data_IF_098416925962
#
_entry.id   IF_098416925962
#
_cell.length_a   1.000
_cell.length_b   1.000
_cell.length_c   1.000
_cell.angle_alpha   90.00
_cell.angle_beta   90.00
_cell.angle_gamma   90.00
#
_symmetry.space_group_name_H-M   'P 1'
#
loop_
_entity.id
_entity.type
_entity.pdbx_description
1 polymer ?
#
# COMPACT_ATOMS: atom_id res chain seq x y z
N UNK A 1 25.02 -14.94 16.20
CA UNK A 1 23.53 -14.61 16.88
C UNK A 1 23.43 -16.24 17.10
N UNK A 2 23.64 -16.26 18.73
CA UNK A 2 22.86 -17.53 19.28
C UNK A 2 21.88 -17.30 20.31
N UNK A 3 20.71 -18.00 19.83
CA UNK A 3 19.29 -17.75 20.97
C UNK A 3 19.84 -18.36 22.60
N UNK A 4 19.33 -17.17 23.73
CA UNK A 4 19.71 -17.01 25.18
C UNK A 4 18.77 -17.06 26.07
N UNK A 5 17.69 -16.53 25.60
CA UNK A 5 16.54 -16.98 26.48
C UNK A 5 15.30 -16.78 25.86
N UNK A 6 14.03 -17.33 25.80
CA UNK A 6 12.93 -17.28 25.58
C UNK A 6 11.80 -17.03 26.77
N UNK A 7 11.02 -15.79 26.31
CA UNK A 7 10.19 -15.44 27.41
C UNK A 7 8.92 -15.57 26.76
N UNK A 8 8.24 -16.24 27.67
CA UNK A 8 6.39 -16.41 26.93
C UNK A 8 5.49 -15.78 27.67
N UNK A 9 4.28 -15.19 27.77
CA UNK A 9 3.26 -14.75 28.21
C UNK A 9 2.02 -15.04 27.88
N UNK A 10 1.11 -16.02 28.19
CA UNK A 10 -0.23 -16.18 27.75
C UNK A 10 -0.20 -17.11 26.02
N UNK A 11 1.04 -17.60 25.90
CA UNK A 11 1.47 -18.71 25.01
C UNK A 11 1.09 -19.68 24.76
N UNK A 12 -0.30 -20.21 24.30
CA UNK A 12 -0.50 -21.55 24.10
C UNK A 12 -0.64 -22.33 25.70
N UNK A 13 0.10 -23.03 25.93
CA UNK A 13 0.04 -23.99 27.41
C UNK A 13 1.16 -22.97 28.50
N UNK A 14 1.59 -21.70 28.63
CA UNK A 14 2.46 -21.44 28.99
C UNK A 14 1.33 -19.37 29.38
N UNK A 15 0.63 -20.46 30.16
CA UNK A 15 -0.05 -18.96 30.67
C UNK A 15 0.37 -17.79 31.75
N UNK A 16 1.47 -18.07 32.47
CA UNK A 16 2.15 -17.48 33.35
C UNK A 16 3.30 -17.41 32.48
N UNK A 17 4.04 -15.72 32.74
CA UNK A 17 5.22 -15.15 32.91
C UNK A 17 6.26 -16.41 32.62
N UNK A 18 6.94 -17.25 31.85
CA UNK A 18 7.69 -18.26 31.37
C UNK A 18 8.97 -18.18 30.86
N UNK A 19 9.79 -18.08 31.50
CA UNK A 19 11.24 -17.56 31.23
C UNK A 19 12.11 -18.79 31.01
N UNK A 20 12.71 -18.99 29.78
CA UNK A 20 13.80 -20.34 29.53
C UNK A 20 14.82 -19.80 29.42
N UNK A 21 15.93 -20.51 29.34
CA UNK A 21 17.36 -20.08 29.49
C UNK A 21 17.90 -21.48 28.98
N UNK A 22 18.38 -20.46 27.48
CA UNK A 22 19.21 -21.46 26.97
C UNK A 22 21.08 -21.57 26.72
N UNK A 23 21.59 -22.49 27.32
CA UNK A 23 22.87 -22.84 27.57
C UNK A 23 24.12 -22.92 26.21
N UNK A 24 24.89 -22.54 26.30
CA UNK A 24 25.86 -22.18 24.97
C UNK A 24 26.27 -23.95 23.85
N UNK A 25 25.60 -24.67 24.58
CA UNK A 25 26.47 -26.05 23.62
C UNK A 25 24.76 -26.71 23.41
N UNK A 26 24.46 -27.45 24.50
CA UNK A 26 22.72 -28.18 23.83
C UNK A 26 22.04 -28.08 25.46
N UNK A 27 21.00 -27.61 25.05
CA UNK A 27 19.70 -27.53 25.74
C UNK A 27 18.59 -28.93 25.42
N UNK A 28 18.29 -29.85 26.50
CA UNK A 28 17.64 -30.60 26.57
C UNK A 28 16.29 -30.30 26.92
N UNK A 29 15.10 -30.16 26.11
CA UNK A 29 13.65 -29.85 27.22
C UNK A 29 13.27 -31.79 27.28
N UNK A 30 12.97 -31.89 28.51
CA UNK A 30 11.99 -32.94 29.08
C UNK A 30 10.92 -33.13 29.37
N UNK A 31 9.94 -34.02 29.39
CA UNK A 31 8.31 -33.90 30.07
C UNK A 31 7.52 -35.14 29.21
N UNK A 32 6.60 -34.77 29.94
CA UNK A 32 5.76 -36.23 29.90
C UNK A 32 4.80 -35.52 28.40
N UNK A 33 4.22 -36.59 27.64
CA UNK A 33 3.14 -36.24 26.32
C UNK A 33 2.17 -35.24 26.97
N UNK A 34 2.01 -34.07 26.13
CA UNK A 34 0.73 -32.97 26.38
C UNK A 34 1.46 -31.85 27.19
N UNK A 35 2.61 -31.72 28.01
CA UNK A 35 2.89 -30.85 28.67
C UNK A 35 3.66 -29.47 28.18
N UNK A 36 3.12 -29.36 26.89
CA UNK A 36 3.81 -28.01 26.22
C UNK A 36 5.23 -28.26 25.27
N UNK A 37 5.87 -28.94 25.21
CA UNK A 37 7.50 -29.22 24.92
C UNK A 37 7.25 -28.55 23.41
N UNK A 38 6.40 -29.40 22.76
CA UNK A 38 6.51 -28.51 21.19
C UNK A 38 5.89 -26.95 21.09
N UNK A 39 5.24 -27.03 22.03
CA UNK A 39 5.16 -25.21 21.98
C UNK A 39 6.42 -23.90 22.10
N UNK A 40 7.55 -24.50 22.29
CA UNK A 40 8.91 -23.82 22.62
C UNK A 40 9.05 -23.74 21.29
N UNK A 41 9.18 -24.44 20.50
CA UNK A 41 9.04 -24.66 19.30
C UNK A 41 8.39 -23.73 18.11
N UNK A 42 7.15 -24.00 18.23
CA UNK A 42 6.16 -22.88 17.98
C UNK A 42 5.93 -21.26 18.54
N UNK A 43 6.37 -21.00 19.60
CA UNK A 43 6.78 -19.82 20.12
C UNK A 43 8.12 -19.26 19.23
N UNK A 44 9.38 -19.90 19.18
CA UNK A 44 10.33 -19.47 18.41
C UNK A 44 10.20 -19.03 17.25
N UNK A 45 9.17 -20.35 16.24
CA UNK A 45 9.49 -20.46 15.20
C UNK A 45 8.13 -18.75 14.92
N UNK A 46 7.12 -18.60 15.80
CA UNK A 46 6.12 -17.45 15.62
C UNK A 46 6.72 -16.24 15.75
N UNK A 47 7.62 -16.20 16.75
CA UNK A 47 8.34 -14.31 16.98
C UNK A 47 9.32 -14.40 15.79
N UNK A 48 9.74 -15.55 14.70
CA UNK A 48 10.66 -15.13 14.25
C UNK A 48 9.95 -15.14 13.27
N UNK A 49 8.69 -14.89 12.69
CA UNK A 49 7.71 -14.61 11.66
C UNK A 49 7.31 -15.64 10.62
N UNK A 50 6.56 -16.82 11.51
CA UNK A 50 6.05 -18.04 10.72
C UNK A 50 4.82 -16.86 10.82
N UNK A 51 3.79 -17.75 9.93
CA UNK A 51 2.43 -16.16 9.39
C UNK A 51 1.35 -17.85 9.08
N UNK A 52 1.90 -18.73 9.64
CA UNK A 52 0.64 -19.63 9.08
C UNK A 52 0.46 -20.48 10.52
N UNK A 53 -0.98 -20.55 10.74
CA UNK A 53 -1.47 -20.88 12.49
C UNK A 53 -1.32 -22.60 12.12
N UNK A 54 -1.26 -23.45 10.61
CA UNK A 54 -1.02 -24.69 10.51
C UNK A 54 0.29 -25.12 11.34
N UNK A 55 1.38 -24.28 10.55
CA UNK A 55 2.71 -24.91 10.99
C UNK A 55 2.65 -24.30 12.29
N UNK A 56 2.04 -23.18 13.06
CA UNK A 56 1.75 -23.78 14.69
C UNK A 56 0.77 -24.76 15.52
N UNK A 57 0.40 -25.53 14.41
CA UNK A 57 -0.28 -26.50 14.84
C UNK A 57 -1.44 -25.80 15.59
N UNK A 58 -2.07 -25.05 14.63
CA UNK A 58 -3.50 -24.18 15.10
C UNK A 58 -4.48 -24.10 13.68
N UNK A 59 -5.44 -23.60 14.42
CA UNK A 59 -6.25 -23.54 13.16
C UNK A 59 -6.19 -21.34 12.52
N UNK A 60 -6.18 -21.12 13.38
CA UNK A 60 -7.14 -19.65 13.37
C UNK A 60 -5.15 -19.22 14.24
N UNK A 61 -4.60 -18.20 14.00
CA UNK A 61 -3.63 -17.27 14.43
C UNK A 61 -4.16 -17.08 15.93
N UNK A 62 -5.25 -16.99 16.27
CA UNK A 62 -5.18 -16.54 17.38
C UNK A 62 -5.18 -17.42 18.73
N UNK A 63 -5.07 -19.00 18.28
CA UNK A 63 -5.12 -20.33 18.92
C UNK A 63 -3.68 -20.35 19.50
N UNK A 64 -2.72 -19.59 19.11
CA UNK A 64 -2.08 -19.07 19.65
C UNK A 64 -2.13 -18.67 21.39
N UNK A 65 -3.05 -17.83 21.27
CA UNK A 65 -3.29 -17.43 22.78
C UNK A 65 -3.79 -18.26 23.83
N UNK A 66 -3.69 -18.12 24.70
CA UNK A 66 -4.18 -19.07 25.81
C UNK A 66 -5.47 -19.43 25.71
N UNK A 67 -6.58 -20.33 25.49
CA UNK A 67 -7.95 -20.63 25.27
C UNK A 67 -8.33 -20.68 26.56
N UNK A 68 -8.05 -20.95 27.90
CA UNK A 68 -8.45 -21.30 29.08
C UNK A 68 -8.68 -22.75 29.43
N UNK A 69 -8.74 -22.99 30.77
CA UNK A 69 -8.82 -24.50 31.00
C UNK A 69 -10.10 -24.65 32.12
N UNK A 70 -10.30 -25.89 32.60
CA UNK A 70 -10.73 -26.03 33.59
C UNK A 70 -10.32 -25.08 35.06
N UNK A 71 -9.39 -25.01 35.36
CA UNK A 71 -8.82 -24.60 36.33
C UNK A 71 -8.40 -22.78 36.19
N UNK A 72 -8.35 -22.41 34.67
CA UNK A 72 -8.10 -21.24 34.79
C UNK A 72 -8.62 -20.19 33.59
N UNK A 73 -9.25 -18.92 33.51
CA UNK A 73 -9.29 -18.69 32.47
C UNK A 73 -8.73 -18.42 31.32
N UNK A 74 -9.50 -17.74 29.94
CA UNK A 74 -8.84 -17.70 28.67
C UNK A 74 -8.28 -16.27 28.92
N UNK A 75 -7.13 -16.21 28.41
CA UNK A 75 -6.00 -14.90 28.41
C UNK A 75 -6.88 -13.68 27.05
N UNK A 76 -6.19 -12.56 26.94
CA UNK A 76 -6.74 -11.49 25.38
C UNK A 76 -5.51 -11.59 24.72
N UNK A 77 -4.11 -11.93 24.99
CA UNK A 77 -3.31 -11.65 24.71
C UNK A 77 -2.13 -13.03 24.78
N UNK A 78 -1.07 -13.28 23.40
CA UNK A 78 -0.32 -13.83 24.00
C UNK A 78 1.03 -13.18 23.04
N UNK A 79 2.16 -12.91 24.19
CA UNK A 79 3.47 -12.24 23.80
C UNK A 79 4.57 -13.22 23.98
N UNK A 80 5.68 -13.52 22.94
CA UNK A 80 6.37 -13.82 23.02
C UNK A 80 8.12 -13.20 23.01
N UNK A 81 8.88 -13.14 23.85
CA UNK A 81 10.36 -12.67 23.52
C UNK A 81 11.61 -13.33 22.85
N UNK A 82 12.69 -13.29 22.51
CA UNK A 82 13.52 -14.36 21.99
C UNK A 82 14.91 -13.17 22.27
N UNK A 83 15.98 -13.52 23.42
CA UNK A 83 16.96 -12.79 23.05
C UNK A 83 18.00 -13.69 22.37
N UNK A 84 18.81 -12.67 21.63
CA UNK A 84 20.01 -13.60 21.19
C UNK A 84 21.40 -12.61 21.38
N UNK A 85 22.34 -13.56 21.98
CA UNK A 85 23.44 -12.85 21.66
C UNK A 85 23.81 -12.66 20.21
N UNK A 86 24.91 -11.78 20.54
CA UNK A 86 25.62 -11.27 18.90
C UNK A 86 26.98 -11.06 19.00
N UNK A 87 27.75 -11.63 20.05
CA UNK A 87 28.91 -11.72 20.47
C UNK A 87 29.88 -12.42 19.06
N UNK A 88 29.19 -12.72 18.18
CA UNK A 88 29.37 -13.60 16.78
C UNK A 88 30.16 -12.36 15.34
N UNK A 89 28.91 -11.46 15.79
CA UNK A 89 28.98 -10.61 14.97
C UNK A 89 28.69 -10.83 13.74
N UNK A 90 27.51 -12.01 13.54
CA UNK A 90 26.70 -12.26 12.24
C UNK A 90 25.35 -11.22 11.92
N UNK A 91 24.84 -10.17 13.15
CA UNK A 91 23.42 -10.06 13.26
C UNK A 91 23.53 -8.46 11.41
N UNK A 92 22.71 -8.37 11.03
CA UNK A 92 23.25 -6.99 9.97
C UNK A 92 23.42 -5.89 10.73
N UNK A 93 24.14 -4.74 9.89
CA UNK A 93 25.17 -4.26 9.70
C UNK A 93 24.46 -2.94 10.84
N UNK A 94 22.73 -2.62 10.70
CA UNK A 94 22.32 -1.86 12.14
C UNK A 94 22.43 -2.05 13.56
N UNK A 95 22.46 -3.36 13.57
CA UNK A 95 22.70 -4.49 15.22
C UNK A 95 23.90 -4.76 15.49
N UNK A 96 25.12 -4.27 14.07
CA UNK A 96 26.37 -5.64 14.51
C UNK A 96 27.48 -5.18 15.88
N UNK A 97 26.82 -3.84 16.19
CA UNK A 97 27.47 -3.00 17.30
C UNK A 97 26.79 -3.49 18.73
N UNK A 98 25.33 -4.26 18.44
CA UNK A 98 25.02 -4.79 19.96
C UNK A 98 25.17 -5.59 20.03
N UNK A 99 25.32 -6.33 21.26
CA UNK A 99 26.19 -7.16 21.84
C UNK A 99 24.56 -8.18 22.31
N UNK A 100 23.23 -7.77 22.42
CA UNK A 100 22.26 -8.62 22.55
C UNK A 100 21.24 -8.22 21.32
N UNK A 101 20.49 -9.00 21.28
CA UNK A 101 19.06 -8.38 20.27
C UNK A 101 17.96 -9.21 20.29
N UNK A 102 16.84 -8.67 21.07
CA UNK A 102 15.95 -9.14 21.77
C UNK A 102 14.63 -8.81 20.42
N UNK A 103 14.04 -9.53 20.06
CA UNK A 103 12.57 -10.15 19.11
C UNK A 103 11.63 -10.23 19.70
N UNK A 104 10.23 -9.13 19.61
CA UNK A 104 8.92 -9.78 20.65
C UNK A 104 8.16 -9.47 19.27
N UNK A 105 7.02 -10.85 19.64
CA UNK A 105 5.47 -10.57 19.17
C UNK A 105 4.83 -10.52 20.01
N UNK A 106 3.77 -9.76 20.13
CA UNK A 106 2.50 -9.93 20.49
C UNK A 106 1.28 -9.69 19.47
N UNK A 107 0.38 -10.63 20.05
CA UNK A 107 -1.21 -10.52 19.94
C UNK A 107 -2.16 -10.66 20.41
N UNK A 108 -3.01 -9.93 20.15
CA UNK A 108 -4.23 -10.10 20.80
C UNK A 108 -5.53 -11.06 20.35
N UNK A 109 -6.46 -10.75 20.96
CA UNK A 109 -7.73 -11.50 20.80
C UNK A 109 -8.77 -10.77 19.22
N UNK A 110 -7.86 -9.18 19.17
CA UNK A 110 -8.44 -8.45 18.36
C UNK A 110 -8.00 -8.90 16.80
N UNK A 111 -6.71 -9.78 17.22
CA UNK A 111 -6.15 -10.17 15.41
C UNK A 111 -5.04 -9.13 15.15
N UNK A 112 -4.55 -8.01 16.24
CA UNK A 112 -4.05 -7.13 16.18
C UNK A 112 -2.49 -7.91 16.65
N UNK A 113 -1.45 -7.69 15.57
CA UNK A 113 -0.26 -8.15 15.73
C UNK A 113 0.68 -7.32 16.08
N UNK A 114 1.80 -6.81 17.27
CA UNK A 114 2.85 -6.07 17.59
C UNK A 114 4.00 -6.67 17.14
N UNK A 115 5.09 -5.76 16.52
CA UNK A 115 6.51 -6.44 16.14
C UNK A 115 7.42 -5.93 17.10
N UNK A 116 8.15 -6.41 17.80
CA UNK A 116 9.38 -5.51 18.53
C UNK A 116 10.60 -5.92 17.80
N UNK A 117 11.92 -5.37 17.98
CA UNK A 117 13.56 -5.34 17.90
C UNK A 117 14.18 -4.50 19.01
N UNK A 118 14.68 -4.82 20.22
CA UNK A 118 15.37 -4.49 21.39
C UNK A 118 13.89 -3.52 21.64
N UNK A 119 12.78 -4.25 22.08
CA UNK A 119 11.66 -3.12 22.51
C UNK A 119 11.22 -1.87 22.06
N UNK A 120 11.54 -1.74 20.44
CA UNK A 120 10.96 -0.58 19.62
C UNK A 120 10.23 -1.22 18.89
N UNK A 121 8.66 -1.09 18.45
CA UNK A 121 8.12 -1.34 17.76
C UNK A 121 8.34 -1.34 16.36
N UNK A 122 8.75 -2.30 15.58
CA UNK A 122 8.61 -2.48 13.85
C UNK A 122 7.88 -3.42 13.31
N UNK A 123 7.86 -3.56 11.60
CA UNK A 123 6.77 -4.56 10.73
C UNK A 123 7.73 -6.00 11.16
N UNK A 124 6.74 -6.64 10.88
CA UNK A 124 6.97 -7.84 10.60
C UNK A 124 8.21 -8.01 9.33
N UNK A 125 8.09 -7.34 8.47
CA UNK A 125 9.23 -7.48 7.43
C UNK A 125 10.53 -7.59 8.02
N UNK A 126 10.81 -6.34 8.99
CA UNK A 126 11.95 -5.79 9.37
C UNK A 126 12.68 -7.08 10.54
N UNK A 127 11.83 -7.85 11.19
CA UNK A 127 12.20 -9.10 11.88
C UNK A 127 12.48 -10.00 11.17
N UNK A 128 11.81 -10.15 9.37
CA UNK A 128 12.07 -11.35 8.54
C UNK A 128 13.43 -10.88 8.09
N UNK A 129 13.72 -9.57 7.80
CA UNK A 129 15.01 -9.17 7.36
C UNK A 129 16.31 -9.60 8.03
N UNK A 130 15.65 -9.40 9.65
CA UNK A 130 16.56 -9.62 10.64
C UNK A 130 17.58 -11.05 10.21
N UNK A 131 17.06 -12.08 9.90
CA UNK A 131 16.97 -12.97 10.33
C UNK A 131 17.39 -13.99 8.76
N UNK A 132 17.14 -13.41 7.97
CA UNK A 132 17.85 -13.36 6.49
C UNK A 132 19.60 -13.93 5.97
N UNK A 133 19.91 -12.95 6.81
CA UNK A 133 21.57 -12.84 6.50
C UNK A 133 22.37 -13.71 7.45
N UNK A 134 21.44 -14.35 8.51
CA UNK A 134 21.97 -15.55 9.75
C UNK A 134 22.00 -16.07 9.35
N UNK A 135 21.10 -17.05 8.55
CA UNK A 135 21.18 -18.32 8.44
C UNK A 135 20.14 -18.99 9.39
N UNK A 136 19.21 -18.26 10.28
CA UNK A 136 19.16 -18.79 11.40
C UNK A 136 17.25 -17.88 10.77
N UNK A 137 17.18 -17.98 9.57
CA UNK A 137 15.47 -18.07 9.32
C UNK A 137 14.27 -18.73 9.78
N UNK A 138 12.81 -18.80 9.73
CA UNK A 138 11.74 -19.22 10.13
C UNK A 138 11.86 -20.48 9.17
N UNK A 139 11.96 -20.26 8.09
CA UNK A 139 12.11 -21.40 7.11
C UNK A 139 13.77 -21.98 6.99
N UNK A 140 14.98 -21.80 7.63
CA UNK A 140 15.45 -22.08 7.76
C UNK A 140 15.65 -23.93 8.34
N UNK A 141 16.71 -24.18 7.72
CA UNK A 141 17.14 -25.73 8.09
C UNK A 141 17.43 -25.97 9.67
N UNK A 142 17.51 -24.64 10.09
CA UNK A 142 17.78 -24.82 11.61
C UNK A 142 16.76 -25.02 13.03
N UNK A 143 15.42 -25.32 12.17
CA UNK A 143 14.09 -26.20 13.10
C UNK A 143 13.78 -26.59 12.28
N UNK A 144 14.25 -28.10 12.77
CA UNK A 144 13.57 -29.65 12.42
C UNK A 144 12.69 -29.99 13.16
N UNK A 145 11.26 -29.94 12.73
CA UNK A 145 10.47 -30.52 13.51
C UNK A 145 10.00 -32.08 13.18
N UNK A 146 9.30 -32.72 13.85
CA UNK A 146 8.80 -34.26 13.74
C UNK A 146 8.27 -33.88 11.99
N UNK A 147 8.98 -35.14 11.15
CA UNK A 147 8.43 -35.56 10.07
C UNK A 147 9.08 -34.68 8.94
N UNK A 148 9.81 -33.55 9.35
CA UNK A 148 10.49 -33.07 8.45
C UNK A 148 11.54 -33.60 7.66
N UNK A 149 12.19 -34.11 8.74
CA UNK A 149 13.47 -34.91 8.16
C UNK A 149 12.99 -36.26 6.50
N UNK A 150 11.91 -37.05 6.99
CA UNK A 150 11.37 -37.90 5.80
C UNK A 150 10.52 -36.99 4.67
N UNK A 151 10.09 -35.31 5.16
CA UNK A 151 10.23 -34.47 4.24
C UNK A 151 10.76 -33.85 3.44
N UNK A 152 12.08 -33.84 3.84
CA UNK A 152 13.53 -33.49 2.95
C UNK A 152 13.82 -34.54 1.78
N UNK A 153 13.49 -35.87 2.79
CA UNK A 153 14.25 -36.81 1.45
C UNK A 153 13.68 -37.22 0.43
N UNK A 154 11.94 -37.76 0.82
CA UNK A 154 10.99 -37.43 -0.13
C UNK A 154 10.76 -36.00 -1.33
N UNK A 155 11.28 -35.09 -0.55
CA UNK A 155 10.73 -33.89 -1.53
C UNK A 155 10.95 -34.07 -2.82
N UNK A 156 10.81 -33.23 -3.60
CA UNK A 156 10.54 -32.94 -5.26
C UNK A 156 11.79 -32.19 -5.31
N UNK A 157 12.70 -32.79 -6.78
CA UNK A 157 14.42 -31.49 -7.03
C UNK A 157 13.80 -30.10 -6.75
N UNK A 158 12.49 -29.85 -7.06
CA UNK A 158 12.17 -27.80 -7.07
C UNK A 158 12.53 -27.55 -5.69
N UNK A 159 11.90 -28.78 -4.45
CA UNK A 159 11.59 -28.35 -2.91
C UNK A 159 12.58 -28.40 -2.54
N UNK A 160 13.73 -29.51 -3.05
CA UNK A 160 15.29 -29.35 -2.30
C UNK A 160 15.67 -28.50 -2.69
N UNK A 161 15.89 -27.64 -3.93
CA UNK A 161 16.68 -26.75 -4.78
C UNK A 161 16.15 -25.24 -3.36
N UNK A 162 15.29 -24.74 -3.09
CA UNK A 162 14.92 -24.33 -2.25
C UNK A 162 15.50 -23.81 -1.02
N UNK A 163 15.87 -25.44 -0.16
CA UNK A 163 16.80 -25.74 1.10
C UNK A 163 18.10 -25.07 0.77
N UNK A 164 18.44 -25.64 -0.48
CA UNK A 164 20.38 -25.37 -0.89
C UNK A 164 20.78 -23.95 -1.29
N UNK A 165 19.36 -23.29 -2.06
CA UNK A 165 19.68 -21.71 -2.18
C UNK A 165 19.36 -20.98 -0.66
N UNK A 166 18.72 -21.78 0.13
CA UNK A 166 18.72 -21.03 1.91
C UNK A 166 19.84 -21.30 2.04
N UNK A 167 20.70 -22.36 2.44
CA UNK A 167 22.04 -22.84 2.71
C UNK A 167 22.94 -21.84 2.45
N UNK A 168 22.63 -21.90 0.72
CA UNK A 168 23.86 -21.07 0.23
C UNK A 168 23.51 -19.68 0.47
N UNK A 169 22.99 -18.98 0.93
CA UNK A 169 22.51 -17.58 1.34
C UNK A 169 22.02 -16.64 0.51
N UNK A 170 21.34 -17.36 -0.69
CA UNK A 170 21.31 -16.64 -2.28
C UNK A 170 19.46 -16.12 -1.99
N UNK A 171 19.12 -16.75 -1.30
CA UNK A 171 17.55 -15.94 -1.02
C UNK A 171 17.31 -14.56 -0.75
N UNK A 172 17.98 -14.16 -0.04
CA UNK A 172 18.11 -12.65 0.01
C UNK A 172 17.74 -11.89 -1.42
N UNK A 173 19.08 -12.32 -2.14
CA UNK A 173 19.10 -11.46 -3.22
C UNK A 173 18.41 -12.03 -4.24
N UNK A 174 18.29 -13.35 -4.62
CA UNK A 174 16.56 -13.53 -5.04
C UNK A 174 15.22 -12.70 -4.74
N UNK A 175 14.99 -12.79 -3.24
CA UNK A 175 14.01 -11.60 -3.18
C UNK A 175 14.15 -10.43 -3.50
N UNK A 176 15.31 -9.74 -2.90
CA UNK A 176 15.14 -8.64 -4.03
C UNK A 176 15.33 -8.53 -4.98
N UNK A 177 15.90 -8.95 -6.14
CA UNK A 177 15.20 -9.15 -7.79
C UNK A 177 14.07 -9.17 -7.62
N UNK A 178 13.21 -10.51 -7.48
CA UNK A 178 11.52 -10.77 -7.76
C UNK A 178 11.04 -9.19 -7.02
N UNK A 179 11.30 -8.34 -6.29
CA UNK A 179 10.86 -7.51 -5.96
C UNK A 179 10.93 -6.09 -6.74
N UNK A 180 12.29 -6.00 -6.99
CA UNK A 180 12.41 -5.12 -7.73
C UNK A 180 12.11 -5.38 -9.31
N UNK A 181 11.73 -6.65 -10.07
CA UNK A 181 11.03 -7.36 -11.42
C UNK A 181 10.14 -6.86 -11.18
N UNK A 182 9.06 -7.13 -10.09
CA UNK A 182 7.80 -6.61 -9.74
C UNK A 182 7.27 -5.48 -9.85
N UNK A 183 8.35 -4.06 -9.07
CA UNK A 183 8.32 -2.76 -8.94
C UNK A 183 8.64 -2.18 -10.29
N UNK A 184 9.37 -3.01 -11.03
CA UNK A 184 9.55 -2.27 -12.79
C UNK A 184 8.43 -3.08 -13.04
N UNK A 185 7.30 -4.01 -13.66
CA UNK A 185 6.55 -4.31 -14.29
C UNK A 185 5.02 -3.54 -13.60
N UNK A 186 5.04 -3.15 -12.34
CA UNK A 186 4.26 -2.20 -12.13
C UNK A 186 4.45 -0.97 -12.51
N UNK A 187 5.71 -0.29 -12.67
CA UNK A 187 6.09 0.87 -12.98
C UNK A 187 5.52 0.84 -14.56
N UNK A 188 5.69 0.06 -15.55
CA UNK A 188 5.28 -0.20 -16.98
C UNK A 188 4.27 0.13 -17.21
N UNK A 189 3.18 -1.04 -16.32
CA UNK A 189 1.68 -0.75 -16.16
C UNK A 189 1.10 1.29 -16.13
N UNK A 190 2.40 1.78 -15.24
CA UNK A 190 1.64 3.00 -15.22
C UNK A 190 1.98 3.83 -16.16
N UNK A 191 3.27 3.87 -16.48
CA UNK A 191 3.19 4.35 -17.74
C UNK A 191 2.73 4.18 -19.00
N UNK A 192 1.83 3.02 -19.47
CA UNK A 192 1.17 2.57 -20.36
C UNK A 192 -0.16 3.39 -19.99
N UNK A 193 -0.36 3.46 -18.92
CA UNK A 193 -2.14 4.19 -18.23
C UNK A 193 -1.39 5.67 -18.93
N UNK A 194 -0.26 5.76 -18.35
CA UNK A 194 -0.05 8.18 -18.43
C UNK A 194 0.19 7.88 -19.80
N UNK A 195 0.29 7.02 -20.58
CA UNK A 195 0.46 7.64 -22.02
C UNK A 195 -0.85 8.05 -22.97
N UNK A 196 -1.96 6.71 -22.38
CA UNK A 196 -3.62 6.82 -22.75
C UNK A 196 -4.37 8.22 -21.81
N UNK A 197 -3.91 8.81 -20.98
CA UNK A 197 -4.46 9.78 -20.69
C UNK A 197 -3.81 11.37 -21.19
N UNK A 198 -2.29 10.86 -21.84
CA UNK A 198 -1.78 12.42 -22.55
C UNK A 198 -2.57 11.88 -23.72
N UNK A 199 -2.73 10.88 -24.35
CA UNK A 199 -3.42 10.89 -26.29
C UNK A 199 -4.95 11.40 -25.22
N UNK A 200 -5.72 11.23 -24.38
CA UNK A 200 -7.19 11.64 -24.57
C UNK A 200 -6.97 13.43 -24.02
N UNK A 201 -6.12 13.82 -23.16
CA UNK A 201 -6.28 15.19 -22.90
C UNK A 201 -5.91 16.00 -24.29
N UNK A 202 -4.54 15.58 -24.68
CA UNK A 202 -4.07 16.28 -26.65
C UNK A 202 -5.56 15.96 -27.54
N UNK A 203 -6.85 15.37 -27.05
CA UNK A 203 -7.85 15.06 -27.90
C UNK A 203 -8.79 16.34 -27.56
N UNK A 204 -8.52 16.27 -26.28
CA UNK A 204 -9.47 17.46 -25.40
C UNK A 204 -9.13 19.19 -25.68
N UNK A 205 -7.56 19.01 -25.42
CA UNK A 205 -7.28 20.21 -25.95
C UNK A 205 -7.38 20.97 -27.73
N UNK A 206 -7.16 20.07 -28.62
CA UNK A 206 -7.64 20.18 -29.89
C UNK A 206 -9.34 20.28 -30.21
N UNK A 207 -9.93 20.19 -29.38
CA UNK A 207 -11.09 20.35 -29.26
C UNK A 207 -11.48 21.72 -28.99
N UNK A 208 -11.36 21.68 -27.56
CA UNK A 208 -11.55 23.19 -26.96
C UNK A 208 -10.39 24.48 -27.71
N UNK A 209 -9.80 24.21 -28.77
CA UNK A 209 -9.22 25.29 -29.43
C UNK A 209 -9.68 25.39 -30.88
N UNK A 210 -10.77 24.45 -31.32
CA UNK A 210 -11.54 24.30 -32.20
C UNK A 210 -12.82 25.17 -31.59
N UNK A 211 -13.58 25.46 -30.59
CA UNK A 211 -14.62 25.71 -30.06
C UNK A 211 -13.98 26.77 -29.71
N UNK A 212 -12.75 27.44 -29.03
CA UNK A 212 -12.16 29.18 -28.95
C UNK A 212 -11.95 29.78 -30.01
N UNK A 213 -11.48 29.37 -31.38
CA UNK A 213 -10.92 30.18 -32.83
C UNK A 213 -12.65 30.27 -32.87
N UNK A 214 -13.98 29.36 -33.16
CA UNK A 214 -15.14 29.25 -33.71
C UNK A 214 -15.71 30.53 -32.74
N UNK A 215 -15.92 30.42 -31.29
CA UNK A 215 -15.89 31.69 -30.63
C UNK A 215 -15.69 32.94 -30.70
N UNK A 216 -14.39 33.21 -31.15
CA UNK A 216 -13.56 34.22 -31.45
C UNK A 216 -14.21 34.91 -32.83
N UNK A 217 -14.38 34.31 -33.92
CA UNK A 217 -14.99 34.66 -34.85
C UNK A 217 -16.37 35.08 -34.83
N UNK A 218 -16.95 34.48 -34.48
CA UNK A 218 -18.24 34.69 -34.09
C UNK A 218 -18.44 36.18 -33.34
N UNK A 219 -17.44 36.63 -31.93
CA UNK A 219 -17.37 37.59 -31.67
C UNK A 219 -17.01 38.58 -32.40
N UNK A 220 -16.32 38.41 -33.40
CA UNK A 220 -15.63 39.03 -34.73
C UNK A 220 -16.90 39.50 -35.95
N UNK A 221 -17.49 38.55 -36.10
CA UNK A 221 -18.79 38.93 -36.94
C UNK A 221 -20.02 39.44 -36.74
N UNK A 222 -19.97 39.39 -35.41
CA UNK A 222 -21.20 39.39 -34.45
C UNK A 222 -20.86 41.09 -34.03
N UNK A 223 -19.82 41.85 -33.93
CA UNK A 223 -19.35 42.95 -34.17
C UNK A 223 -19.17 43.67 -35.00
N UNK A 224 -18.87 43.09 -36.10
CA UNK A 224 -19.27 44.12 -38.07
C UNK A 224 -20.65 43.53 -38.31
N UNK A 225 -21.56 42.32 -38.07
CA UNK A 225 -23.16 42.93 -38.56
C UNK A 225 -23.35 43.61 -37.50
N UNK A 226 -23.15 44.14 -36.11
CA UNK A 226 -24.19 44.58 -35.28
C UNK A 226 -23.41 46.67 -35.89
N UNK A 227 -22.30 46.78 -36.65
CA UNK A 227 -21.65 48.10 -36.90
C UNK A 227 -22.54 48.12 -38.44
N UNK A 228 -23.08 47.20 -39.23
CA UNK A 228 -23.83 47.17 -40.63
C UNK A 228 -25.34 47.74 -40.33
N UNK A 229 -25.68 46.59 -39.12
CA UNK A 229 -27.06 46.90 -38.72
C UNK A 229 -27.35 48.69 -38.19
N UNK A 230 -26.43 49.10 -37.50
CA UNK A 230 -26.25 50.53 -36.79
C UNK A 230 -26.23 51.04 -38.06
N UNK A 231 -25.14 51.20 -39.35
CA UNK A 231 -25.30 52.06 -40.33
C UNK A 231 -26.70 52.03 -41.46
N UNK A 232 -27.28 50.57 -41.43
CA UNK A 232 -28.68 50.58 -42.18
C UNK A 232 -29.46 51.71 -41.32
N UNK A 233 -29.35 51.52 -39.94
CA UNK A 233 -30.37 51.78 -39.54
C UNK A 233 -30.43 53.26 -39.57
N UNK A 234 -29.40 54.09 -39.78
CA UNK A 234 -29.12 55.89 -39.68
C UNK A 234 -29.25 55.66 -41.03
N UNK A 235 -29.14 55.22 -42.43
CA UNK A 235 -29.71 55.24 -43.59
C UNK A 235 -31.33 55.06 -43.57
N UNK A 236 -31.82 54.22 -43.10
CA UNK A 236 -32.90 54.50 -43.03
C UNK A 236 -33.64 55.90 -42.01
N UNK A 237 -33.22 56.10 -41.27
CA UNK A 237 -33.65 57.73 -41.14
C UNK A 237 -33.30 58.66 -41.48
N UNK A 238 -32.40 58.54 -42.18
CA UNK A 238 -32.50 59.51 -43.24
C UNK A 238 -33.05 59.73 -44.04
N UNK A 239 -33.73 58.72 -44.96
CA UNK A 239 -34.87 58.73 -45.87
C UNK A 239 -36.16 59.01 -45.28
N UNK A 240 -36.22 58.43 -44.16
CA UNK A 240 -37.22 58.52 -43.38
C UNK A 240 -37.41 60.41 -43.15
N UNK A 241 -36.25 61.17 -42.92
CA UNK A 241 -36.30 62.34 -42.45
C UNK A 241 -36.64 63.19 -43.89
N UNK A 242 -36.05 62.56 -44.94
CA UNK A 242 -36.30 63.86 -46.32
C UNK A 242 -37.67 63.46 -46.91
N UNK A 243 -38.34 62.44 -46.14
CA UNK A 243 -40.09 61.61 -46.87
C UNK A 243 -40.63 62.84 -45.94
N UNK A 244 -40.43 62.97 -44.72
CA UNK A 244 -41.15 63.34 -43.59
C UNK A 244 -41.13 65.16 -44.28
N UNK A 245 -39.82 65.29 -44.31
CA UNK A 245 -40.36 67.14 -44.97
C UNK A 245 -40.50 67.25 -46.11
N UNK A 246 -40.31 66.63 -47.23
CA UNK A 246 -41.26 66.28 -48.46
C UNK A 246 -42.50 66.88 -48.38
N UNK A 247 -43.29 65.73 -47.03
CA UNK A 247 -44.49 65.75 -46.76
C UNK A 247 -44.76 66.97 -46.29
N UNK A 248 -44.12 67.37 -45.11
CA UNK A 248 -44.42 68.80 -44.77
C UNK A 248 -44.16 70.42 -46.02
N UNK A 249 -43.67 69.86 -46.73
CA UNK A 249 -43.56 70.98 -47.96
C UNK A 249 -44.99 70.88 -48.55
N UNK A 250 -45.33 69.78 -49.10
CA UNK A 250 -46.51 69.04 -49.82
C UNK A 250 -48.03 69.91 -48.59
N UNK A 251 -48.05 69.71 -47.26
CA UNK A 251 -48.86 69.78 -46.66
C UNK A 251 -48.84 71.74 -46.30
N UNK A 252 -47.78 72.43 -46.39
CA UNK A 252 -47.77 73.80 -46.30
C UNK A 252 -48.22 73.92 -47.81
N UNK A 253 -47.77 73.92 -48.48
CA UNK A 253 -48.59 73.98 -50.44
C UNK A 253 -50.12 73.89 -50.60
N UNK A 254 -50.28 72.62 -49.59
CA UNK A 254 -52.24 72.54 -49.58
C UNK A 254 -52.61 73.52 -48.49
N UNK A 255 -51.73 73.79 -47.39
CA UNK A 255 -52.96 74.94 -46.77
C UNK A 255 -52.07 76.26 -46.76
N UNK A 256 -51.82 76.66 -47.81
CA UNK A 256 -51.69 78.26 -48.25
C UNK A 256 -52.77 78.28 -49.50
N UNK A 257 -52.99 76.87 -50.30
CA UNK A 257 -53.88 77.07 -51.61
C UNK A 257 -55.55 77.23 -50.63
N UNK A 258 -55.82 76.46 -49.64
CA UNK A 258 -56.57 76.74 -48.88
C UNK A 258 -57.11 78.03 -48.42
N UNK A 259 -56.02 78.46 -47.64
CA UNK A 259 -56.15 79.88 -47.43
C UNK A 259 -56.14 80.73 -48.41
N UNK A 260 -55.98 80.47 -49.55
CA UNK A 260 -55.70 81.42 -51.26
C UNK A 260 -57.55 81.20 -51.26
N UNK A 261 -58.23 80.40 -50.82
CA UNK A 261 -59.43 79.57 -51.72
C UNK A 261 -59.98 80.40 -50.08
N UNK A 262 -59.81 80.70 -49.26
CA UNK A 262 -60.87 81.51 -48.15
C UNK A 262 -60.68 82.67 -47.59
N UNK A 263 -59.65 83.36 -49.05
CA UNK A 263 -59.95 84.70 -48.92
C UNK A 263 -60.49 84.90 -50.18
#
# INVERSE_FOLDING_TARGET
MRLKTLETVGFKSFVDRTVVNFENNVTAIVGPNGCGKSNIVDAIRWVMGEQSAKHLRGNAMEDVIFAGSAAREAVGMAQVFLTFDNSDGRAPADYANVSEIEVGRRLYRSGESEYFINKTPCRLKDIVDLFLDTGVGTKAYSIIEQGMVGKVVSSRPIDRRLLIEEAAGISKFKSRKEAALRKIDSTKSNLLRLADLMTELQRQINSLNRQAKKAERYQYIATELKEREQALALLRYDDLVKSASNLELERTTITEKETLISS
#
